data_IF_606736030611
#
_entry.id   IF_606736030611
#
_cell.length_a   1.000
_cell.length_b   1.000
_cell.length_c   1.000
_cell.angle_alpha   90.00
_cell.angle_beta   90.00
_cell.angle_gamma   90.00
#
_symmetry.space_group_name_H-M   'P 1'
#
loop_
_entity.id
_entity.type
_entity.pdbx_description
1 polymer ?
#
# COMPACT_ATOMS: atom_id res chain seq x y z
N UNK A 1 -7.19 -1.36 -22.13
CA UNK A 1 -6.01 -1.71 -21.93
C UNK A 1 -6.03 -2.48 -20.04
N UNK A 2 -5.91 -3.17 -19.59
CA UNK A 2 -5.86 -3.84 -17.76
C UNK A 2 -4.18 -3.51 -17.93
N UNK A 3 -3.86 -2.52 -17.20
CA UNK A 3 -2.60 -1.91 -16.64
C UNK A 3 -2.23 -3.91 -15.86
N UNK A 4 -0.99 -4.23 -15.94
CA UNK A 4 -0.99 -5.55 -15.22
C UNK A 4 -0.29 -4.76 -13.83
N UNK A 5 -0.96 -4.65 -13.25
CA UNK A 5 -0.68 -4.61 -11.82
C UNK A 5 -0.81 -5.55 -11.12
N UNK A 6 0.77 -5.36 -10.22
CA UNK A 6 0.42 -6.51 -8.66
C UNK A 6 -0.85 -6.84 -8.76
N UNK A 7 -1.66 -7.89 -9.03
CA UNK A 7 -2.81 -7.98 -8.27
C UNK A 7 -3.10 -7.87 -7.18
N UNK A 8 -4.74 -7.70 -6.97
CA UNK A 8 -4.78 -7.46 -5.25
C UNK A 8 -3.76 -8.17 -4.12
N UNK A 9 -3.49 -7.92 -3.83
CA UNK A 9 -2.23 -8.21 -2.94
C UNK A 9 -2.84 -8.10 -1.29
N UNK A 10 -3.00 -8.90 -0.53
CA UNK A 10 -3.60 -9.32 0.55
C UNK A 10 -2.18 -9.62 1.44
N UNK A 11 -2.13 -8.97 2.65
CA UNK A 11 -0.85 -9.63 3.74
C UNK A 11 -1.41 -9.48 5.08
N UNK A 12 -1.21 -9.92 5.97
CA UNK A 12 -2.03 -10.24 7.57
C UNK A 12 -0.59 -9.58 8.40
N UNK A 13 -1.35 -8.40 8.96
CA UNK A 13 -0.31 -8.01 9.71
C UNK A 13 -0.94 -7.91 11.26
N UNK A 14 -0.34 -9.03 12.22
CA UNK A 14 -0.50 -9.43 13.11
C UNK A 14 -2.44 -9.97 13.25
N UNK A 15 -3.30 -8.33 14.16
CA UNK A 15 -4.48 -8.91 14.05
C UNK A 15 -5.50 -7.81 12.51
N UNK A 16 -4.55 -7.51 12.05
CA UNK A 16 -5.14 -6.78 10.73
C UNK A 16 -4.65 -7.26 10.02
N UNK A 17 -5.69 -7.26 8.48
CA UNK A 17 -5.57 -7.37 7.32
C UNK A 17 -5.61 -6.42 6.28
N UNK A 18 -4.41 -6.28 5.31
CA UNK A 18 -4.33 -5.03 4.15
C UNK A 18 -4.38 -5.52 3.56
N UNK A 19 -4.85 -5.03 2.62
CA UNK A 19 -4.98 -5.10 0.78
C UNK A 19 -4.56 -4.00 0.12
N UNK A 20 -3.80 -4.37 -0.79
CA UNK A 20 -3.54 -3.50 -1.87
C UNK A 20 -4.20 -3.34 -3.20
N UNK A 21 -4.39 -2.65 -3.82
CA UNK A 21 -5.51 -2.58 -4.92
C UNK A 21 -4.82 -1.56 -5.67
N UNK A 22 -3.96 -2.19 -7.33
CA UNK A 22 -3.45 -1.14 -7.95
C UNK A 22 -4.47 -0.33 -8.49
N UNK A 23 -4.26 0.56 -8.79
CA UNK A 23 -4.97 1.68 -9.77
C UNK A 23 -4.47 2.87 -10.67
N UNK A 24 -5.07 3.35 -12.04
CA UNK A 24 -4.68 4.36 -12.82
C UNK A 24 -3.08 4.72 -12.62
N UNK A 25 -3.73 5.63 -11.42
CA UNK A 25 -1.97 6.04 -10.66
C UNK A 25 -2.01 5.68 -9.21
N UNK A 26 -1.04 4.81 -9.02
CA UNK A 26 -0.57 4.37 -7.81
C UNK A 26 -1.65 3.29 -7.19
N UNK A 27 -1.68 3.39 -6.22
CA UNK A 27 -2.65 1.98 -5.06
C UNK A 27 -3.42 2.79 -4.01
N UNK A 28 -4.61 2.03 -4.04
CA UNK A 28 -5.28 2.27 -3.13
C UNK A 28 -5.13 1.13 -1.85
N UNK A 29 -4.70 1.28 -0.64
CA UNK A 29 -4.58 0.45 0.23
C UNK A 29 -5.30 0.89 1.73
N UNK A 30 -6.41 -0.34 1.92
CA UNK A 30 -7.16 -0.70 2.76
C UNK A 30 -6.43 -1.77 4.13
N UNK A 31 -6.90 -0.77 5.17
CA UNK A 31 -7.15 -1.95 6.65
C UNK A 31 -7.90 -2.27 7.55
N UNK A 32 -8.40 -3.69 7.75
CA UNK A 32 -9.07 -3.96 8.37
C UNK A 32 -8.62 -4.34 9.56
N UNK A 33 -9.19 -3.92 10.68
CA UNK A 33 -8.77 -4.13 11.82
C UNK A 33 -7.82 -3.30 12.58
N UNK A 34 -6.95 -3.53 13.26
CA UNK A 34 -6.37 -2.14 14.32
C UNK A 34 -4.50 -2.55 13.51
N UNK A 35 -3.95 -1.63 13.08
CA UNK A 35 -2.36 -1.44 12.86
C UNK A 35 -1.76 -1.02 14.00
N UNK A 36 -1.18 -1.92 14.79
CA UNK A 36 -0.26 -1.00 15.94
C UNK A 36 0.73 -0.33 15.97
N UNK A 37 1.26 -0.10 14.63
CA UNK A 37 2.33 1.47 13.70
C UNK A 37 1.67 1.13 12.44
N UNK A 38 0.70 2.53 12.33
CA UNK A 38 -0.15 2.85 11.16
C UNK A 38 0.88 3.70 10.93
N UNK A 39 1.56 4.67 11.27
CA UNK A 39 2.52 5.58 10.96
C UNK A 39 3.56 5.10 10.14
N UNK A 40 4.64 3.96 10.91
CA UNK A 40 5.33 3.34 10.55
C UNK A 40 4.94 2.38 9.53
N UNK A 41 3.86 2.05 9.50
CA UNK A 41 3.64 0.67 8.19
C UNK A 41 3.79 2.36 6.81
N UNK A 42 2.97 3.16 6.90
CA UNK A 42 2.46 3.79 5.78
C UNK A 42 3.91 4.85 4.95
N UNK A 43 5.29 4.72 6.28
CA UNK A 43 5.74 5.33 6.02
C UNK A 43 7.02 4.35 5.18
N UNK A 44 7.02 2.69 5.40
CA UNK A 44 7.91 1.54 4.86
C UNK A 44 7.16 1.48 3.57
N UNK A 45 6.28 1.08 3.62
CA UNK A 45 5.21 1.13 2.14
C UNK A 45 5.43 2.45 1.51
N UNK A 46 5.69 3.60 1.87
CA UNK A 46 6.06 5.08 0.51
C UNK A 46 7.32 4.55 0.62
N UNK A 47 8.03 3.88 1.46
CA UNK A 47 9.54 4.05 1.13
C UNK A 47 10.22 3.35 -0.12
N UNK A 48 9.50 1.62 0.26
CA UNK A 48 9.49 0.73 -0.44
C UNK A 48 9.45 1.34 -1.75
N UNK A 49 7.87 1.40 -1.77
CA UNK A 49 7.39 2.41 -3.27
C UNK A 49 7.88 2.84 -4.35
N UNK A 50 8.66 3.88 -3.43
CA UNK A 50 9.46 5.26 -3.88
C UNK A 50 10.82 3.84 -4.65
N UNK A 51 11.53 3.21 -3.54
CA UNK A 51 13.24 3.02 -4.49
C UNK A 51 12.78 1.90 -5.48
N UNK A 52 11.35 1.10 -5.19
CA UNK A 52 10.88 0.34 -6.46
C UNK A 52 11.00 0.83 -7.93
N UNK A 53 9.91 2.13 -7.34
CA UNK A 53 9.32 2.86 -8.97
C UNK A 53 10.57 3.90 -9.27
N UNK A 54 11.43 4.38 -8.81
CA UNK A 54 12.48 5.20 -8.88
C UNK A 54 11.88 6.53 -9.06
N UNK A 55 10.13 6.89 -8.92
CA UNK A 55 9.86 8.20 -8.59
C UNK A 55 9.37 8.41 -6.81
N UNK A 56 8.83 9.66 -7.03
CA UNK A 56 8.68 10.33 -5.17
C UNK A 56 7.28 9.99 -5.02
N UNK A 57 7.26 8.71 -4.33
CA UNK A 57 5.64 8.27 -3.68
C UNK A 57 5.07 9.44 -2.46
N UNK A 58 3.71 9.25 -2.27
CA UNK A 58 3.54 10.22 -1.21
C UNK A 58 2.10 9.26 -0.25
N UNK A 59 2.06 9.48 0.47
CA UNK A 59 1.07 8.53 0.92
C UNK A 59 -0.18 10.07 1.12
N UNK A 60 -1.38 9.30 0.50
CA UNK A 60 -2.61 10.27 0.78
C UNK A 60 -3.77 9.80 1.57
N UNK A 61 -4.14 10.42 3.31
CA UNK A 61 -5.40 10.03 3.29
C UNK A 61 -6.58 10.56 2.54
N UNK A 62 -7.69 9.60 2.46
CA UNK A 62 -9.19 9.11 1.62
C UNK A 62 -9.45 10.39 2.91
#
# INVERSE_FOLDING_TARGET
MAVSGWGDFRLQCGAAQVAFSGEDVGWHVAVEGELVDAQGFMTQVTSQVTQESGEACEWLPL
#
